data_IF_237174306510
#
_entry.id   IF_237174306510
#
_cell.length_a   1.000
_cell.length_b   1.000
_cell.length_c   1.000
_cell.angle_alpha   90.00
_cell.angle_beta   90.00
_cell.angle_gamma   90.00
#
_symmetry.space_group_name_H-M   'P 1'
#
loop_
_entity.id
_entity.type
_entity.pdbx_description
1 polymer ?
#
# COMPACT_ATOMS: atom_id res chain seq x y z
N UNK A 1 -4.78 -4.31 -16.76
CA UNK A 1 -4.86 -4.57 -15.15
C UNK A 1 -6.69 -5.18 -15.85
N UNK A 2 -7.00 -6.59 -15.38
CA UNK A 2 -8.49 -6.95 -15.57
C UNK A 2 -9.33 -5.44 -14.62
N UNK A 3 -10.55 -6.05 -15.53
CA UNK A 3 -11.44 -4.80 -15.53
C UNK A 3 -12.16 -4.80 -13.73
N UNK A 4 -11.96 -6.10 -13.40
CA UNK A 4 -12.42 -6.83 -11.64
C UNK A 4 -11.60 -6.25 -11.12
N UNK A 5 -10.19 -6.15 -10.87
CA UNK A 5 -9.45 -5.59 -10.54
C UNK A 5 -9.28 -4.13 -9.95
N UNK A 6 -9.08 -3.27 -11.46
CA UNK A 6 -9.34 -1.93 -11.15
C UNK A 6 -10.92 -1.17 -10.48
N UNK A 7 -11.57 -1.84 -10.66
CA UNK A 7 -13.18 -1.97 -9.65
C UNK A 7 -13.20 -2.37 -8.29
N UNK A 8 -12.21 -3.07 -8.24
CA UNK A 8 -11.61 -3.71 -6.25
C UNK A 8 -10.99 -2.15 -5.97
N UNK A 9 -9.92 -1.87 -7.04
CA UNK A 9 -8.66 -0.64 -6.20
C UNK A 9 -9.64 0.55 -6.33
N UNK A 10 -10.35 0.82 -7.65
CA UNK A 10 -11.37 1.66 -7.25
C UNK A 10 -11.97 2.25 -6.22
N UNK A 11 -12.84 0.85 -5.42
CA UNK A 11 -13.50 0.81 -4.29
C UNK A 11 -12.60 1.17 -3.25
N UNK A 12 -11.63 0.77 -2.87
CA UNK A 12 -10.12 0.42 -1.52
C UNK A 12 -9.66 2.62 -1.49
N UNK A 13 -9.80 3.28 -2.98
CA UNK A 13 -8.95 4.28 -3.16
C UNK A 13 -10.53 5.11 -2.70
N UNK A 14 -11.65 5.46 -3.19
CA UNK A 14 -12.90 5.92 -2.77
C UNK A 14 -12.79 5.83 -1.09
N UNK A 15 -12.91 4.49 -0.80
CA UNK A 15 -13.00 4.31 1.00
C UNK A 15 -11.84 4.65 1.75
N UNK A 16 -10.53 4.70 1.09
CA UNK A 16 -9.46 5.59 1.86
C UNK A 16 -9.65 7.09 1.41
N UNK A 17 -9.98 7.81 0.54
CA UNK A 17 -10.51 9.24 1.14
C UNK A 17 -11.73 9.74 1.27
N UNK A 18 -12.59 8.53 1.65
CA UNK A 18 -13.49 8.78 2.95
C UNK A 18 -13.26 8.46 4.24
N UNK A 19 -11.75 8.25 4.56
CA UNK A 19 -11.51 8.16 5.94
C UNK A 19 -12.30 6.57 6.67
N UNK A 20 -13.02 5.81 5.90
CA UNK A 20 -13.39 4.50 6.05
C UNK A 20 -12.28 4.08 7.31
N UNK A 21 -13.10 3.49 8.60
CA UNK A 21 -12.23 2.35 9.57
C UNK A 21 -11.56 1.49 8.95
N UNK A 22 -10.37 1.54 9.05
CA UNK A 22 -9.04 0.49 8.84
C UNK A 22 -9.98 -0.73 8.33
N UNK A 23 -10.38 -1.46 9.40
CA UNK A 23 -11.00 -3.09 9.24
C UNK A 23 -12.33 -3.04 8.34
N UNK A 24 -12.70 -2.13 7.92
CA UNK A 24 -13.77 -1.80 7.36
C UNK A 24 -13.26 -1.76 5.47
N UNK A 25 -12.32 -1.19 5.76
CA UNK A 25 -11.19 -1.08 3.77
C UNK A 25 -11.39 -2.33 2.80
N UNK A 26 -11.91 -2.56 1.68
CA UNK A 26 -12.07 -3.17 1.29
C UNK A 26 -10.97 -3.82 -0.07
N UNK A 27 -9.89 -4.17 0.67
CA UNK A 27 -8.70 -4.98 -0.25
C UNK A 27 -8.68 -6.11 -1.14
N UNK A 28 -8.35 -5.84 -2.24
CA UNK A 28 -7.91 -7.08 -2.90
C UNK A 28 -7.93 -8.19 -2.48
N UNK A 29 -8.02 -9.09 -3.30
CA UNK A 29 -7.41 -10.93 -2.55
C UNK A 29 -6.13 -10.64 -2.35
N UNK A 30 -5.27 -11.61 -1.67
CA UNK A 30 -3.67 -11.41 -1.82
C UNK A 30 -3.13 -11.45 -2.64
N UNK A 31 -3.35 -12.68 -3.81
CA UNK A 31 -2.82 -13.17 -4.87
C UNK A 31 -2.59 -12.08 -6.17
N UNK A 32 -3.67 -10.99 -5.60
CA UNK A 32 -4.29 -9.89 -6.62
C UNK A 32 -2.63 -8.49 -6.11
N UNK A 33 -2.55 -8.81 -4.66
CA UNK A 33 -1.85 -7.70 -3.66
C UNK A 33 -0.48 -7.48 -4.20
N UNK A 34 -0.32 -9.07 -4.18
CA UNK A 34 1.24 -9.26 -4.55
C UNK A 34 1.55 -8.94 -5.90
N UNK A 35 0.58 -8.86 -6.82
CA UNK A 35 1.11 -8.05 -8.06
C UNK A 35 1.93 -6.90 -8.41
N UNK A 36 3.10 -6.63 -9.01
CA UNK A 36 3.78 -5.53 -8.90
C UNK A 36 2.79 -4.11 -9.71
N UNK A 37 2.17 -4.43 -10.41
CA UNK A 37 1.10 -3.82 -11.21
C UNK A 37 0.17 -3.04 -10.42
N UNK A 38 -0.27 -4.06 -9.39
CA UNK A 38 -1.46 -3.44 -8.33
C UNK A 38 -0.85 -2.88 -7.05
N UNK A 39 0.27 -3.20 -6.80
CA UNK A 39 1.28 -2.20 -5.86
C UNK A 39 1.66 -0.95 -6.33
N UNK A 40 2.15 -0.87 -7.14
CA UNK A 40 2.35 0.52 -8.46
C UNK A 40 0.76 1.21 -7.93
N UNK A 41 0.05 0.71 -8.79
CA UNK A 41 -1.04 1.51 -8.57
C UNK A 41 -1.88 1.91 -7.42
N UNK A 42 -1.28 1.50 -6.68
CA UNK A 42 -1.85 1.38 -4.98
C UNK A 42 -0.99 3.27 -4.70
N UNK A 43 0.25 3.10 -4.92
CA UNK A 43 1.09 3.64 -4.28
C UNK A 43 0.79 5.20 -4.45
N UNK A 44 0.66 4.99 -6.39
CA UNK A 44 0.70 6.44 -7.26
C UNK A 44 -1.00 6.74 -7.04
N UNK A 45 -2.05 6.37 -6.32
CA UNK A 45 -3.46 6.39 -6.57
C UNK A 45 -3.72 6.94 -5.00
N UNK A 46 -2.90 6.29 -4.10
CA UNK A 46 -3.25 6.90 -2.47
C UNK A 46 -2.41 7.13 -1.77
N UNK A 47 -1.10 6.70 -1.68
CA UNK A 47 0.41 7.81 -1.08
C UNK A 47 1.17 8.47 -2.25
N UNK A 48 1.13 9.20 -2.84
CA UNK A 48 2.25 9.54 -3.94
C UNK A 48 1.93 11.33 -3.87
N UNK A 49 2.12 11.60 -2.46
CA UNK A 49 2.27 13.20 -2.20
C UNK A 49 2.92 14.36 -3.48
N UNK A 50 3.60 13.45 -4.30
CA UNK A 50 3.93 14.73 -5.34
C UNK A 50 2.75 14.37 -6.24
N UNK A 51 1.93 13.78 -6.49
CA UNK A 51 1.08 13.86 -7.45
C UNK A 51 -0.52 14.14 -6.81
N UNK A 52 -0.49 13.45 -5.92
CA UNK A 52 -2.19 13.71 -5.40
C UNK A 52 -2.41 14.79 -4.18
N UNK A 53 -3.31 16.22 -4.78
CA UNK A 53 -3.57 17.43 -4.02
C UNK A 53 -4.33 17.28 -2.86
N UNK A 54 -5.12 16.56 -2.68
CA UNK A 54 -6.03 16.08 -1.09
C UNK A 54 -5.67 14.92 -1.01
N UNK A 55 -4.78 14.63 -0.05
CA UNK A 55 -4.28 13.64 0.87
C UNK A 55 -4.90 13.04 1.81
N UNK A 56 -5.45 12.01 2.64
CA UNK A 56 -5.86 11.76 3.79
C UNK A 56 -4.91 12.32 5.21
N UNK A 57 -5.26 13.04 6.54
CA UNK A 57 -4.23 13.23 7.40
C UNK A 57 -2.99 12.34 7.32
N UNK A 58 -1.96 12.59 7.77
CA UNK A 58 -0.80 11.54 7.45
C UNK A 58 -1.01 10.50 9.03
N UNK A 59 -1.15 10.46 9.63
CA UNK A 59 -1.69 9.33 10.63
C UNK A 59 -2.54 8.46 9.93
N UNK A 60 -3.45 8.67 9.26
CA UNK A 60 -4.11 7.96 8.71
C UNK A 60 -3.74 7.07 7.33
N UNK A 61 -3.01 7.82 6.63
CA UNK A 61 -2.22 6.78 5.82
C UNK A 61 -1.36 6.44 6.08
N UNK A 62 -0.46 6.49 7.31
CA UNK A 62 0.64 6.09 7.77
C UNK A 62 0.06 4.36 8.57
N UNK A 63 -1.32 4.92 9.22
CA UNK A 63 -2.10 3.38 9.55
C UNK A 63 -2.26 2.55 8.75
N UNK A 64 -2.92 2.96 7.28
CA UNK A 64 -2.96 2.02 5.81
C UNK A 64 -1.69 1.64 5.56
N UNK A 65 -1.07 2.58 5.01
CA UNK A 65 0.00 1.55 4.58
C UNK A 65 1.03 0.56 5.58
N UNK A 66 0.75 0.47 6.85
CA UNK A 66 1.23 -0.59 7.88
C UNK A 66 0.24 -1.31 7.68
N UNK A 67 -1.20 -1.10 7.59
CA UNK A 67 -1.67 -2.43 7.32
C UNK A 67 -1.98 -2.97 5.72
N UNK A 68 -1.33 -2.21 4.58
CA UNK A 68 -1.08 -3.02 3.15
C UNK A 68 0.08 -3.42 3.59
N UNK A 69 0.96 -2.87 4.16
CA UNK A 69 2.49 -3.47 4.18
C UNK A 69 2.37 -5.06 5.18
N UNK A 70 1.52 -5.04 5.86
CA UNK A 70 1.30 -6.46 6.92
C UNK A 70 0.25 -7.84 6.13
N UNK A 71 -0.34 -7.07 4.80
CA UNK A 71 -1.16 -7.46 4.12
C UNK A 71 -0.38 -8.45 3.36
N UNK A 72 0.86 -8.14 2.75
CA UNK A 72 1.41 -8.19 1.63
C UNK A 72 2.62 -8.76 2.02
N UNK A 73 2.96 -9.01 3.70
CA UNK A 73 3.96 -9.48 4.66
C UNK A 73 3.52 -10.94 4.02
N UNK A 74 2.35 -11.26 4.75
CA UNK A 74 1.43 -12.59 4.42
C UNK A 74 0.80 -13.23 3.26
N UNK A 75 1.32 -12.70 2.30
CA UNK A 75 1.10 -12.69 0.61
C UNK A 75 1.98 -12.93 -0.36
N UNK A 76 3.38 -12.25 -0.21
CA UNK A 76 4.64 -12.35 -0.74
C UNK A 76 5.36 -14.08 -0.38
N UNK A 77 5.11 -14.51 -1.27
CA UNK A 77 6.23 -15.90 -1.47
C UNK A 77 7.46 -15.64 -1.81
N UNK A 78 7.48 -14.95 -3.01
CA UNK A 78 9.18 -14.54 -3.17
C UNK A 78 9.22 -12.45 -3.29
N UNK A 79 10.21 -12.15 -2.49
CA UNK A 79 10.28 -11.34 -2.41
C UNK A 79 10.84 -10.35 -3.35
N UNK A 80 11.41 -10.80 -4.24
CA UNK A 80 12.23 -10.61 -5.59
C UNK A 80 11.41 -10.31 -6.62
N UNK A 81 10.33 -11.09 -6.56
CA UNK A 81 9.09 -10.78 -7.77
C UNK A 81 7.51 -9.87 -7.49
N UNK A 82 7.40 -10.15 -6.09
CA UNK A 82 6.55 -10.19 -5.63
C UNK A 82 6.45 -8.98 -4.40
N UNK A 83 7.07 -7.69 -4.80
CA UNK A 83 7.53 -6.53 -3.83
C UNK A 83 8.05 -5.28 -5.44
N UNK A 84 7.20 -3.94 -4.85
CA UNK A 84 7.25 -2.83 -6.11
C UNK A 84 8.20 -1.93 -5.27
N UNK A 85 9.30 -1.54 -6.02
CA UNK A 85 10.33 -0.67 -5.68
C UNK A 85 9.86 0.19 -5.22
N UNK A 86 8.80 1.75 -5.89
CA UNK A 86 8.51 2.60 -5.32
C UNK A 86 7.53 2.54 -3.67
N UNK A 87 6.90 1.39 -3.50
CA UNK A 87 6.04 1.17 -2.12
C UNK A 87 7.30 0.77 -1.23
N UNK A 88 8.46 0.10 -1.56
CA UNK A 88 9.37 -0.46 -0.47
C UNK A 88 9.82 0.94 -0.04
N UNK A 89 10.43 1.47 -1.24
CA UNK A 89 11.16 3.31 -0.58
C UNK A 89 10.31 4.34 0.52
N UNK A 90 8.97 3.92 0.04
CA UNK A 90 7.90 5.30 0.55
C UNK A 90 7.76 4.50 1.82
N UNK A 91 7.71 3.38 1.80
CA UNK A 91 7.94 2.35 3.53
C UNK A 91 8.76 3.13 3.88
N UNK A 92 10.28 2.79 3.88
CA UNK A 92 10.97 2.93 4.61
C UNK A 92 11.29 4.50 5.15
N UNK A 93 11.36 5.53 4.03
CA UNK A 93 11.33 6.92 3.93
C UNK A 93 10.25 7.32 5.40
N UNK A 94 8.66 6.62 5.25
CA UNK A 94 7.84 7.06 6.09
C UNK A 94 8.32 6.07 7.69
N UNK A 95 9.12 5.07 7.76
CA UNK A 95 9.20 4.76 9.04
C UNK A 95 10.64 5.49 9.56
N UNK A 96 11.16 5.50 8.67
CA UNK A 96 12.63 6.85 9.66
C UNK A 96 12.13 7.75 9.69
N UNK A 97 11.15 8.61 9.12
CA UNK A 97 10.58 9.61 9.69
C UNK A 97 9.57 9.75 10.92
N UNK A 98 9.19 8.09 11.35
CA UNK A 98 8.31 8.20 12.66
C UNK A 98 9.41 6.70 13.65
N UNK A 99 10.36 6.72 13.40
CA UNK A 99 11.04 6.31 14.82
C UNK A 99 10.43 4.58 14.79
N UNK A 100 10.31 4.26 14.23
CA UNK A 100 9.98 2.33 14.17
C UNK A 100 10.93 1.36 12.85
N UNK A 101 11.64 0.42 13.41
CA UNK A 101 12.60 0.01 12.87
C UNK A 101 11.79 -0.81 11.34
N UNK A 102 12.55 -0.37 10.50
CA UNK A 102 12.35 -1.17 8.98
C UNK A 102 12.11 -2.70 8.53
N UNK A 103 11.46 -3.18 8.46
CA UNK A 103 10.71 -4.76 8.62
C UNK A 103 11.67 -5.12 7.26
N UNK A 104 12.17 -4.46 6.39
CA UNK A 104 12.72 -4.82 4.83
C UNK A 104 14.46 -5.25 4.86
N UNK A 105 15.00 -4.54 6.14
CA UNK A 105 16.52 -4.98 6.41
C UNK A 105 17.09 -6.35 6.50
N UNK A 106 16.01 -7.49 6.36
CA UNK A 106 16.73 -8.78 5.90
C UNK A 106 16.26 -9.28 4.28
N UNK A 107 16.05 -8.55 3.37
CA UNK A 107 16.10 -9.09 2.29
C UNK A 107 17.51 -8.78 1.51
N UNK A 108 17.91 -10.02 1.61
CA UNK A 108 19.47 -9.76 0.84
C UNK A 108 19.97 -10.76 0.43
#
# INVERSE_FOLDING_TARGET
MDSVITSELTILRRQYLQLVDLPLLRWPHESVLKQPAVQSWIFHNLFDSDNITTLPPERYRLRVLKLLVSKLERAIDDPEEDVSFPLLVFYDQSYRKHASHSLFAHVH
#
